data_IF_550578117206
#
_entry.id   IF_550578117206
#
_cell.length_a   1.000
_cell.length_b   1.000
_cell.length_c   1.000
_cell.angle_alpha   90.00
_cell.angle_beta   90.00
_cell.angle_gamma   90.00
#
_symmetry.space_group_name_H-M   'P 1'
#
loop_
_entity.id
_entity.type
_entity.pdbx_description
1 polymer ?
#
# COMPACT_ATOMS: atom_id res chain seq x y z
N UNK A 1 -6.08 18.62 20.32
CA UNK A 1 -5.86 17.18 20.98
C UNK A 1 -5.66 16.20 19.81
N UNK A 2 -4.91 15.49 18.92
CA UNK A 2 -4.39 14.58 18.34
C UNK A 2 -5.73 13.77 18.43
N UNK A 3 -6.79 13.69 18.03
CA UNK A 3 -7.73 12.10 18.04
C UNK A 3 -7.08 10.90 17.35
N UNK A 4 -6.59 9.96 17.98
CA UNK A 4 -6.06 8.89 17.78
C UNK A 4 -6.54 8.60 16.13
N UNK A 5 -5.69 7.80 15.40
CA UNK A 5 -5.89 7.89 14.08
C UNK A 5 -6.27 6.24 13.89
N UNK A 6 -7.61 6.50 14.51
CA UNK A 6 -8.65 5.21 14.02
C UNK A 6 -9.09 4.73 12.90
N UNK A 7 -8.31 4.09 12.60
CA UNK A 7 -8.50 3.40 10.73
C UNK A 7 -10.31 2.89 11.14
N UNK A 8 -11.36 2.94 9.84
CA UNK A 8 -12.44 2.99 9.78
C UNK A 8 -12.76 1.88 8.81
N UNK A 9 -13.93 1.23 8.44
CA UNK A 9 -14.35 0.16 7.69
C UNK A 9 -13.23 -0.96 7.62
N UNK A 10 -12.44 -1.42 8.59
CA UNK A 10 -11.53 -2.69 8.32
C UNK A 10 -12.38 -4.04 7.64
N UNK A 11 -11.74 -4.33 6.78
CA UNK A 11 -12.16 -5.49 5.65
C UNK A 11 -10.69 -6.46 5.71
N UNK A 12 -11.37 -7.69 5.66
CA UNK A 12 -10.59 -9.04 5.99
C UNK A 12 -10.78 -9.49 3.75
N UNK A 13 -9.27 -9.27 3.54
CA UNK A 13 -9.73 -9.87 2.18
C UNK A 13 -8.98 -10.97 1.68
N UNK A 14 -9.68 -11.86 1.14
CA UNK A 14 -8.83 -13.29 0.12
C UNK A 14 -8.57 -12.69 -1.09
N UNK A 15 -7.15 -12.88 -1.44
CA UNK A 15 -6.82 -12.18 -2.64
C UNK A 15 -6.25 -13.62 -3.07
N UNK A 16 -5.54 -13.14 -4.58
CA UNK A 16 -4.62 -14.41 -5.24
C UNK A 16 -3.50 -14.47 -4.10
N UNK A 17 -2.83 -13.83 -4.00
CA UNK A 17 -1.46 -13.52 -3.46
C UNK A 17 -1.58 -14.29 -1.42
N UNK A 18 -2.93 -14.22 -1.28
CA UNK A 18 -3.05 -14.36 0.22
C UNK A 18 -3.95 -13.80 0.56
N UNK A 19 -4.32 -13.69 2.40
CA UNK A 19 -5.01 -12.93 3.03
C UNK A 19 -4.53 -11.62 3.13
N UNK A 20 -5.24 -10.50 2.74
CA UNK A 20 -4.76 -9.36 3.23
C UNK A 20 -6.02 -8.69 3.80
N UNK A 21 -5.51 -7.16 4.75
CA UNK A 21 -6.25 -6.54 5.20
C UNK A 21 -6.45 -5.00 4.40
N UNK A 22 -7.96 -4.30 4.51
CA UNK A 22 -7.25 -3.05 4.00
C UNK A 22 -8.43 -1.79 5.35
N UNK A 23 -8.07 -0.83 5.11
CA UNK A 23 -8.64 -0.34 6.37
C UNK A 23 -8.54 1.50 5.59
N UNK A 24 -9.17 2.55 6.07
CA UNK A 24 -9.38 3.77 5.84
C UNK A 24 -9.23 4.58 7.24
N UNK A 25 -8.80 5.68 6.71
CA UNK A 25 -8.57 7.11 7.99
C UNK A 25 -8.98 8.51 7.11
N UNK A 26 -9.79 9.12 7.71
CA UNK A 26 -9.83 10.28 7.30
C UNK A 26 -9.68 11.01 8.18
N UNK A 27 -8.46 12.32 7.41
CA UNK A 27 -7.36 13.20 8.18
C UNK A 27 -7.68 14.76 8.27
N UNK A 28 -8.31 15.46 9.22
CA UNK A 28 -8.77 16.71 8.55
C UNK A 28 -7.38 17.57 9.38
N UNK A 29 -6.81 18.42 8.79
CA UNK A 29 -5.62 19.44 8.79
C UNK A 29 -6.20 20.12 10.20
N UNK A 30 -5.38 20.53 11.20
CA UNK A 30 -5.91 21.32 12.21
C UNK A 30 -5.60 22.76 11.54
N UNK A 31 -6.11 23.82 12.37
CA UNK A 31 -5.88 24.76 12.65
C UNK A 31 -3.96 25.59 12.53
N UNK A 32 -3.74 24.66 13.31
CA UNK A 32 -2.26 25.65 13.50
C UNK A 32 -1.11 24.72 12.51
N UNK A 33 -1.56 23.90 11.28
CA UNK A 33 -1.09 23.09 10.12
C UNK A 33 -0.70 24.60 9.23
N UNK A 34 -1.02 24.77 8.95
CA UNK A 34 -1.40 26.13 7.86
C UNK A 34 -1.83 25.67 6.64
N UNK A 35 -2.57 24.70 6.82
CA UNK A 35 -2.85 23.83 5.60
C UNK A 35 -4.21 24.41 5.48
N UNK A 36 -5.36 23.96 4.27
CA UNK A 36 -6.12 24.16 4.01
C UNK A 36 -7.23 23.33 4.96
N UNK A 37 -9.02 23.30 5.55
CA UNK A 37 -9.33 22.50 6.52
C UNK A 37 -9.96 21.25 5.69
N UNK A 38 -9.53 20.88 4.57
CA UNK A 38 -10.29 20.04 3.44
C UNK A 38 -9.88 18.30 4.26
N UNK A 39 -10.85 17.62 4.49
CA UNK A 39 -10.40 16.31 5.03
C UNK A 39 -9.93 15.96 3.67
N UNK A 40 -8.61 14.91 3.76
CA UNK A 40 -7.97 14.00 3.63
C UNK A 40 -8.45 12.39 3.91
N UNK A 41 -9.01 11.76 3.26
CA UNK A 41 -9.42 10.54 2.85
C UNK A 41 -8.13 9.39 2.37
N UNK A 42 -7.72 9.14 3.37
CA UNK A 42 -6.44 7.81 3.14
C UNK A 42 -7.23 6.16 3.57
N UNK A 43 -6.65 5.38 2.13
CA UNK A 43 -7.28 4.21 2.57
C UNK A 43 -5.94 3.61 2.22
N UNK A 44 -5.88 1.88 3.28
CA UNK A 44 -5.18 1.05 2.79
C UNK A 44 -5.42 -0.31 3.01
N UNK A 45 -4.38 -0.95 1.76
CA UNK A 45 -4.27 -2.07 2.08
C UNK A 45 -3.25 -2.93 2.38
N UNK A 46 -3.33 -3.74 3.27
CA UNK A 46 -1.85 -4.59 3.84
C UNK A 46 -1.75 -6.11 3.18
N UNK A 47 -1.11 -6.20 2.51
CA UNK A 47 -0.78 -7.50 2.00
C UNK A 47 0.73 -8.07 2.13
N UNK A 48 0.52 -9.15 3.48
CA UNK A 48 1.28 -9.93 3.69
C UNK A 48 2.00 -10.68 1.99
N UNK A 49 3.23 -11.07 2.55
CA UNK A 49 3.83 -11.81 1.77
C UNK A 49 4.06 -13.14 1.39
N UNK A 50 4.08 -14.21 0.86
CA UNK A 50 3.54 -15.62 1.41
C UNK A 50 4.77 -15.91 2.28
N UNK A 51 6.20 -15.30 2.65
CA UNK A 51 7.05 -15.96 3.19
C UNK A 51 6.82 -15.63 4.48
N UNK A 52 5.90 -14.73 4.72
CA UNK A 52 5.83 -14.33 6.27
C UNK A 52 6.99 -13.32 6.36
N UNK A 53 7.85 -12.52 6.20
CA UNK A 53 8.83 -12.21 6.78
C UNK A 53 8.48 -10.83 5.45
N UNK A 54 8.02 -10.44 4.76
CA UNK A 54 7.48 -9.01 4.05
C UNK A 54 6.44 -8.66 3.86
N UNK A 55 5.70 -7.77 4.02
CA UNK A 55 4.19 -7.14 3.31
C UNK A 55 4.03 -5.94 2.44
N UNK A 56 3.47 -5.69 1.36
CA UNK A 56 3.17 -4.68 0.73
C UNK A 56 2.06 -3.82 1.37
N UNK A 57 2.50 -2.39 1.28
CA UNK A 57 1.32 -1.30 2.05
C UNK A 57 1.18 -0.59 0.55
N UNK A 58 -0.55 -0.87 0.16
CA UNK A 58 -0.69 -0.01 -0.50
C UNK A 58 -1.80 0.89 -0.23
N UNK A 59 -1.15 2.50 -0.30
CA UNK A 59 -1.82 3.74 -0.07
C UNK A 59 -2.79 4.55 -0.81
N UNK A 60 -3.94 4.80 -1.25
CA UNK A 60 -4.32 5.60 -2.20
C UNK A 60 -4.72 6.92 -1.04
N UNK A 61 -4.56 8.15 -1.30
CA UNK A 61 -4.95 9.40 -0.38
C UNK A 61 -5.73 10.24 -1.27
N UNK A 62 -7.21 11.08 -1.45
CA UNK A 62 -7.82 11.69 -1.71
C UNK A 62 -8.96 12.79 -0.80
N UNK A 63 -8.68 14.00 -1.05
CA UNK A 63 -9.50 14.77 -0.75
C UNK A 63 -11.04 14.57 -1.11
N UNK A 64 -11.11 13.87 -2.38
CA UNK A 64 -12.86 13.72 -2.89
C UNK A 64 -13.57 12.82 -1.98
N UNK A 65 -13.61 12.86 -0.56
CA UNK A 65 -14.25 12.24 0.43
C UNK A 65 -15.90 11.57 0.21
N UNK A 66 -16.81 12.19 -0.83
CA UNK A 66 -17.92 11.45 -1.06
C UNK A 66 -17.51 10.89 -2.16
N UNK A 67 -16.96 10.46 -2.71
CA UNK A 67 -16.44 9.30 -3.33
C UNK A 67 -15.24 8.03 -3.12
N UNK A 68 -15.61 7.99 -1.57
CA UNK A 68 -15.47 7.13 -0.66
C UNK A 68 -14.94 5.59 -1.37
N UNK A 69 -16.43 5.39 -1.43
CA UNK A 69 -16.45 3.83 -2.06
C UNK A 69 -16.09 3.09 -3.31
N UNK A 70 -15.91 4.83 -4.26
CA UNK A 70 -15.19 4.32 -5.52
C UNK A 70 -13.63 3.85 -5.05
N UNK A 71 -12.85 4.90 -4.21
CA UNK A 71 -11.73 4.97 -4.15
C UNK A 71 -11.57 3.22 -3.49
N UNK A 72 -11.75 3.53 -2.42
CA UNK A 72 -12.01 1.52 -2.13
C UNK A 72 -12.05 0.96 -3.13
N UNK A 73 -12.70 0.87 -3.79
CA UNK A 73 -12.67 -0.01 -4.66
C UNK A 73 -11.95 -0.28 -5.79
N UNK A 74 -11.06 1.27 -6.09
CA UNK A 74 -10.45 0.94 -6.90
C UNK A 74 -8.85 0.42 -6.04
N UNK A 75 -8.48 0.74 -4.86
CA UNK A 75 -7.75 -0.13 -3.95
C UNK A 75 -7.52 -1.24 -4.36
N UNK A 76 -9.01 -1.87 -4.03
CA UNK A 76 -9.32 -3.41 -4.05
C UNK A 76 -8.92 -3.61 -5.08
N UNK A 77 -9.17 -3.37 -6.36
CA UNK A 77 -8.56 -3.98 -7.81
C UNK A 77 -7.66 -3.59 -7.64
N UNK A 78 -6.42 -2.48 -7.37
CA UNK A 78 -5.14 -2.69 -7.10
C UNK A 78 -4.80 -3.69 -6.54
N UNK A 79 -5.08 -3.94 -5.44
CA UNK A 79 -4.77 -5.30 -4.34
C UNK A 79 -4.91 -6.58 -5.10
N UNK A 80 -5.73 -6.85 -5.26
CA UNK A 80 -6.65 -7.96 -6.62
C UNK A 80 -5.10 -8.42 -7.76
N UNK A 81 -4.62 -7.45 -8.11
CA UNK A 81 -3.35 -7.21 -9.33
C UNK A 81 -2.62 -7.82 -8.66
N UNK A 82 -2.20 -7.32 -7.55
CA UNK A 82 -0.87 -6.97 -6.91
C UNK A 82 -0.28 -8.45 -6.86
N UNK A 83 0.63 -9.02 -7.57
CA UNK A 83 1.56 -10.11 -6.97
C UNK A 83 2.96 -10.26 -6.36
N UNK A 84 3.63 -10.73 -5.92
CA UNK A 84 4.98 -10.98 -5.15
C UNK A 84 5.84 -11.44 -6.12
N UNK A 85 5.37 -11.86 -7.36
CA UNK A 85 6.34 -13.00 -8.09
C UNK A 85 6.77 -12.33 -9.05
N UNK A 86 8.03 -12.76 -9.42
CA UNK A 86 8.87 -11.73 -10.13
C UNK A 86 8.38 -11.84 -11.73
N UNK A 87 7.68 -10.41 -12.41
CA UNK A 87 7.41 -11.15 -13.97
C UNK A 87 8.62 -11.01 -14.49
N UNK A 88 9.75 -10.60 -14.33
CA UNK A 88 10.70 -10.80 -15.24
C UNK A 88 11.47 -12.32 -15.24
N UNK A 89 11.74 -13.07 -16.26
CA UNK A 89 12.22 -14.34 -16.18
C UNK A 89 13.49 -14.19 -15.27
N UNK A 90 13.70 -15.52 -14.70
CA UNK A 90 14.65 -15.97 -14.14
C UNK A 90 15.93 -16.24 -15.17
N UNK A 91 16.24 -14.51 -15.44
CA UNK A 91 17.67 -14.62 -16.09
C UNK A 91 18.49 -15.02 -15.65
N UNK A 92 19.89 -15.40 -16.58
CA UNK A 92 21.04 -15.85 -15.85
C UNK A 92 21.70 -14.98 -15.07
N UNK A 93 21.79 -15.28 -13.72
CA UNK A 93 22.67 -14.44 -12.83
C UNK A 93 24.12 -14.65 -13.40
N UNK A 94 24.52 -13.81 -14.75
CA UNK A 94 25.73 -13.30 -15.17
C UNK A 94 26.48 -12.73 -13.97
N UNK A 95 27.12 -13.29 -12.63
CA UNK A 95 28.58 -13.40 -11.65
C UNK A 95 29.47 -13.04 -12.89
N UNK A 96 29.40 -11.44 -13.25
CA UNK A 96 31.05 -11.14 -13.79
C UNK A 96 31.91 -11.60 -13.01
N UNK A 97 32.96 -12.22 -12.84
CA UNK A 97 34.00 -12.67 -12.09
C UNK A 97 34.78 -11.45 -12.30
N UNK A 98 35.50 -10.81 -10.99
CA UNK A 98 35.93 -9.45 -11.40
C UNK A 98 37.47 -10.50 -11.05
N UNK A 99 38.06 -10.36 -12.69
CA UNK A 99 39.22 -10.74 -12.63
C UNK A 99 40.17 -9.53 -12.02
N UNK A 100 41.12 -10.13 -10.80
CA UNK A 100 42.11 -9.49 -10.06
C UNK A 100 43.41 -9.05 -11.39
N UNK A 101 43.28 -7.75 -11.61
CA UNK A 101 44.74 -6.85 -12.56
C UNK A 101 45.76 -7.52 -11.68
N UNK A 102 46.60 -8.62 -11.88
CA UNK A 102 48.07 -8.75 -11.17
C UNK A 102 48.54 -7.57 -12.20
N UNK A 103 49.65 -6.97 -10.97
CA UNK A 103 50.34 -6.00 -11.52
C UNK A 103 51.73 -6.16 -11.24
#
# INVERSE_FOLDING_TARGET
MATAEQHSHIEYLDLPSGPASMSETLRTPTSESGLPPTPLLQIYAYLPHPDCKRMAVLMLSTTAVARREQYREILRQIAELTSFESPLPKGPVMSIPCTASDR
#
